data_IF_492344223444
#
_entry.id   IF_492344223444
#
_cell.length_a   1.000
_cell.length_b   1.000
_cell.length_c   1.000
_cell.angle_alpha   90.00
_cell.angle_beta   90.00
_cell.angle_gamma   90.00
#
_symmetry.space_group_name_H-M   'P 1'
#
loop_
_entity.id
_entity.type
_entity.pdbx_description
1 polymer ?
#
# COMPACT_ATOMS: atom_id res chain seq x y z
N UNK A 1 23.95 64.87 30.25
CA UNK A 1 22.91 63.65 30.00
C UNK A 1 22.86 62.14 28.83
N UNK A 2 23.20 62.43 28.10
CA UNK A 2 23.69 61.12 27.32
C UNK A 2 24.14 59.85 28.00
N UNK A 3 25.30 60.31 28.86
CA UNK A 3 25.81 59.52 29.33
C UNK A 3 25.55 58.90 30.47
N UNK A 4 24.48 59.03 30.85
CA UNK A 4 23.53 58.14 32.24
C UNK A 4 22.34 56.88 31.70
N UNK A 5 21.79 57.23 30.25
CA UNK A 5 21.21 56.32 29.76
C UNK A 5 22.12 55.22 28.99
N UNK A 6 23.75 55.01 28.77
CA UNK A 6 24.25 54.30 27.98
C UNK A 6 24.44 52.88 28.79
N UNK A 7 24.32 53.03 30.35
CA UNK A 7 24.59 51.56 31.08
C UNK A 7 23.12 50.73 30.82
N UNK A 8 21.87 51.59 30.86
CA UNK A 8 21.15 50.95 30.17
C UNK A 8 20.55 50.17 29.05
N UNK A 9 20.94 50.97 28.19
CA UNK A 9 20.80 50.72 26.77
C UNK A 9 21.86 49.18 26.40
N UNK A 10 23.00 49.21 27.25
CA UNK A 10 23.95 48.34 26.95
C UNK A 10 23.57 46.88 27.37
N UNK A 11 22.83 47.43 28.98
CA UNK A 11 22.26 45.92 29.09
C UNK A 11 20.65 45.66 28.27
N UNK A 12 19.80 46.39 27.74
CA UNK A 12 19.24 46.04 26.99
C UNK A 12 19.91 45.12 25.65
N UNK A 13 20.42 46.04 25.10
CA UNK A 13 20.94 45.29 24.07
C UNK A 13 21.83 43.86 24.30
N UNK A 14 22.61 43.32 25.18
CA UNK A 14 22.88 42.78 25.74
C UNK A 14 21.67 41.41 26.24
N UNK A 15 21.18 41.42 26.70
CA UNK A 15 19.68 40.52 26.68
C UNK A 15 18.88 40.54 25.81
N UNK A 16 18.69 41.30 24.79
CA UNK A 16 18.41 40.94 23.49
C UNK A 16 18.97 39.87 22.65
N UNK A 17 20.47 39.87 22.54
CA UNK A 17 21.39 39.05 22.05
C UNK A 17 21.74 37.98 23.00
N UNK A 18 21.15 37.72 24.15
CA UNK A 18 21.25 36.62 24.88
C UNK A 18 19.41 35.94 24.78
N UNK A 19 18.60 36.24 24.75
CA UNK A 19 17.54 35.81 24.38
C UNK A 19 17.14 35.66 22.68
N UNK A 20 17.77 36.11 21.61
CA UNK A 20 18.23 36.07 20.48
C UNK A 20 18.72 34.47 20.13
N UNK A 21 20.19 34.31 20.92
CA UNK A 21 21.22 33.39 20.85
C UNK A 21 20.40 31.97 21.20
N UNK A 22 19.61 32.10 22.64
CA UNK A 22 18.55 31.20 23.12
C UNK A 22 17.88 30.47 22.16
N UNK A 23 17.17 31.50 21.36
CA UNK A 23 15.86 31.30 20.64
C UNK A 23 16.25 30.70 19.44
N UNK A 24 17.40 31.00 18.58
CA UNK A 24 18.60 30.17 17.48
C UNK A 24 18.83 29.01 18.42
N UNK A 25 19.02 28.67 19.07
CA UNK A 25 19.34 27.11 19.67
C UNK A 25 17.88 26.22 19.86
N UNK A 26 16.89 27.14 20.54
CA UNK A 26 15.58 26.18 20.45
C UNK A 26 15.26 25.94 19.49
N UNK A 27 15.26 26.35 18.37
CA UNK A 27 14.81 26.61 16.90
C UNK A 27 15.50 25.38 16.65
N UNK A 28 16.52 25.35 16.60
CA UNK A 28 18.01 24.44 15.84
C UNK A 28 17.21 22.78 16.61
N UNK A 29 17.29 23.18 17.58
CA UNK A 29 16.57 22.03 18.84
C UNK A 29 15.27 21.35 18.33
N UNK A 30 14.20 22.28 18.10
CA UNK A 30 13.03 21.97 17.81
C UNK A 30 12.93 21.52 15.65
N UNK A 31 13.77 21.98 15.11
CA UNK A 31 13.80 21.61 13.86
C UNK A 31 14.29 20.27 13.49
N UNK A 32 15.50 19.73 14.43
CA UNK A 32 16.07 18.23 14.71
C UNK A 32 14.91 17.74 15.29
N UNK A 33 14.17 17.90 16.00
CA UNK A 33 13.11 17.35 16.91
C UNK A 33 11.88 16.47 15.74
N UNK A 34 11.84 17.59 14.74
CA UNK A 34 10.71 17.54 13.88
C UNK A 34 11.15 16.29 12.33
N UNK A 35 12.40 16.92 12.60
CA UNK A 35 13.24 16.18 11.58
C UNK A 35 13.00 14.40 11.32
N UNK A 36 13.54 14.04 12.90
CA UNK A 36 13.08 12.63 13.41
C UNK A 36 11.87 12.19 13.46
N UNK A 37 10.87 12.89 13.78
CA UNK A 37 9.54 12.50 13.84
C UNK A 37 8.82 11.99 12.71
N UNK A 38 9.64 13.29 11.61
CA UNK A 38 9.16 13.13 9.95
C UNK A 38 10.01 11.58 9.87
N UNK A 39 10.96 11.45 9.82
CA UNK A 39 11.45 10.00 9.67
C UNK A 39 11.42 8.64 10.21
N UNK A 40 10.86 8.44 11.26
CA UNK A 40 9.98 7.97 12.10
C UNK A 40 8.82 7.25 11.48
N UNK A 41 7.89 8.62 11.08
CA UNK A 41 6.56 8.60 10.35
C UNK A 41 6.76 7.98 9.24
N UNK A 42 7.28 8.52 8.53
CA UNK A 42 7.94 7.45 7.00
C UNK A 42 8.36 6.47 7.20
N UNK A 43 9.56 6.23 7.85
CA UNK A 43 9.34 5.10 8.08
C UNK A 43 8.25 3.63 8.88
N UNK A 44 7.73 4.24 9.14
CA UNK A 44 5.94 3.38 9.98
C UNK A 44 5.74 3.36 8.94
N UNK A 45 5.37 4.28 8.04
CA UNK A 45 4.38 4.07 6.84
C UNK A 45 4.87 3.13 5.91
N UNK A 46 6.01 2.92 5.82
CA UNK A 46 6.98 2.04 4.52
C UNK A 46 6.55 0.83 5.07
N UNK A 47 7.13 0.78 6.31
CA UNK A 47 6.54 -0.78 7.29
C UNK A 47 5.16 -1.15 7.13
N UNK A 48 4.71 -0.68 7.56
CA UNK A 48 3.12 -0.49 7.23
C UNK A 48 2.75 -1.29 5.75
N UNK A 49 3.01 -0.43 4.79
CA UNK A 49 3.01 -0.38 3.05
C UNK A 49 3.20 -1.88 2.99
N UNK A 50 5.12 -2.68 3.30
CA UNK A 50 5.05 -3.62 3.06
C UNK A 50 4.48 -4.40 3.61
N UNK A 51 4.05 -4.58 4.86
CA UNK A 51 3.18 -5.33 5.63
C UNK A 51 1.79 -5.58 4.77
N UNK A 52 1.16 -4.40 4.38
CA UNK A 52 0.02 -4.83 3.99
C UNK A 52 0.51 -5.39 2.50
N UNK A 53 1.66 -5.03 1.83
CA UNK A 53 1.35 -5.70 0.41
C UNK A 53 2.04 -6.93 0.59
N UNK A 54 2.52 -7.58 1.54
CA UNK A 54 3.01 -9.15 2.14
C UNK A 54 1.39 -10.13 2.48
N UNK A 55 0.55 -9.25 2.72
CA UNK A 55 -0.39 -9.53 3.70
C UNK A 55 -1.69 -9.69 2.48
N UNK A 56 -1.62 -8.92 1.24
CA UNK A 56 -2.06 -8.68 -0.04
C UNK A 56 -1.90 -10.24 -0.96
N UNK A 57 -0.82 -10.10 -0.74
CA UNK A 57 -0.20 -11.57 -1.82
C UNK A 57 -0.17 -12.49 -1.34
N UNK A 58 -0.25 -12.61 0.13
CA UNK A 58 -0.80 -14.36 0.89
C UNK A 58 -2.39 -14.24 0.31
N UNK A 59 -2.74 -12.92 0.47
CA UNK A 59 -4.63 -13.30 0.76
C UNK A 59 -4.60 -13.62 -0.57
N UNK A 60 -4.21 -13.36 -2.53
CA UNK A 60 -4.27 -13.75 -3.58
C UNK A 60 -3.87 -14.77 -3.77
N UNK A 61 -2.89 -15.54 -3.04
CA UNK A 61 -2.41 -16.70 -3.30
C UNK A 61 -3.15 -17.77 -2.67
N UNK A 62 -4.38 -17.44 -1.46
CA UNK A 62 -4.68 -18.05 -0.80
C UNK A 62 -5.75 -18.28 -1.72
N UNK A 63 -6.55 -17.54 -2.38
CA UNK A 63 -7.72 -17.44 -3.27
C UNK A 63 -6.85 -17.90 -4.46
N UNK A 64 -6.20 -17.63 -5.28
CA UNK A 64 -5.93 -18.62 -6.84
C UNK A 64 -5.64 -20.36 -6.33
N UNK A 65 -5.10 -20.60 -4.93
CA UNK A 65 -5.27 -21.70 -4.81
C UNK A 65 -6.87 -22.65 -4.49
N UNK A 66 -7.63 -21.91 -4.29
CA UNK A 66 -9.01 -21.91 -4.23
C UNK A 66 -9.68 -21.82 -6.15
N UNK A 67 -9.40 -21.37 -6.66
CA UNK A 67 -9.62 -20.84 -8.05
C UNK A 67 -9.28 -22.23 -8.61
N UNK A 68 -8.02 -22.78 -8.67
CA UNK A 68 -7.36 -23.50 -8.82
C UNK A 68 -8.04 -25.39 -8.61
N UNK A 69 -8.50 -25.43 -7.33
CA UNK A 69 -9.26 -26.07 -6.64
C UNK A 69 -10.82 -26.45 -7.49
N UNK A 70 -10.75 -25.19 -7.90
CA UNK A 70 -12.76 -25.15 -8.47
C UNK A 70 -12.21 -25.54 -10.06
N UNK A 71 -10.99 -25.00 -10.77
CA UNK A 71 -10.90 -25.40 -12.35
C UNK A 71 -10.75 -27.05 -12.49
N UNK A 72 -10.04 -27.40 -11.13
CA UNK A 72 -9.52 -28.95 -11.17
C UNK A 72 -11.23 -29.33 -10.88
N UNK A 73 -12.03 -28.88 -10.06
CA UNK A 73 -13.35 -29.63 -10.10
C UNK A 73 -14.44 -29.47 -11.32
N UNK A 74 -14.05 -29.00 -12.11
CA UNK A 74 -14.88 -28.44 -13.28
C UNK A 74 -13.91 -28.60 -14.53
N UNK A 75 -12.75 -29.65 -14.49
CA UNK A 75 -11.94 -29.64 -15.31
C UNK A 75 -12.67 -30.53 -16.41
N UNK A 76 -13.24 -31.47 -16.41
CA UNK A 76 -14.53 -32.06 -17.04
C UNK A 76 -15.52 -31.27 -17.80
N UNK A 77 -15.66 -30.02 -17.69
CA UNK A 77 -16.59 -29.34 -18.16
C UNK A 77 -15.96 -28.42 -19.19
N UNK A 78 -14.91 -28.10 -18.67
CA UNK A 78 -13.70 -26.97 -19.34
C UNK A 78 -13.49 -27.76 -20.60
N UNK A 79 -13.37 -26.52 -21.87
CA UNK A 79 -12.27 -26.91 -22.91
C UNK A 79 -10.94 -27.18 -22.81
N UNK A 80 -10.40 -28.01 -23.07
CA UNK A 80 -8.65 -27.61 -23.00
C UNK A 80 -7.67 -26.33 -23.04
N UNK A 81 -8.40 -25.48 -24.10
CA UNK A 81 -7.89 -23.68 -24.36
C UNK A 81 -8.39 -23.29 -23.25
N UNK A 82 -9.79 -23.40 -22.85
CA UNK A 82 -10.34 -22.44 -21.61
C UNK A 82 -9.50 -22.96 -20.63
N UNK A 83 -9.32 -24.08 -19.68
CA UNK A 83 -8.35 -24.19 -18.77
C UNK A 83 -7.15 -23.46 -18.91
N UNK A 84 -6.13 -23.97 -20.20
CA UNK A 84 -4.66 -23.36 -19.96
C UNK A 84 -5.29 -21.81 -20.35
N UNK A 85 -5.65 -21.23 -20.55
CA UNK A 85 -6.60 -19.49 -20.45
C UNK A 85 -6.43 -19.21 -18.99
N UNK A 86 -7.61 -19.89 -18.14
CA UNK A 86 -7.96 -19.58 -17.38
C UNK A 86 -6.80 -19.79 -16.17
N UNK A 87 -5.98 -21.35 -16.40
CA UNK A 87 -4.78 -20.89 -15.16
C UNK A 87 -3.52 -20.04 -15.84
N UNK A 88 -3.11 -19.44 -16.79
CA UNK A 88 -2.51 -18.59 -17.40
C UNK A 88 -2.95 -17.16 -17.00
N UNK A 89 -4.62 -17.00 -16.44
CA UNK A 89 -4.90 -15.66 -15.54
C UNK A 89 -4.42 -15.64 -15.01
N UNK A 90 -4.76 -17.00 -13.78
CA UNK A 90 -4.42 -16.95 -12.00
C UNK A 90 -3.59 -16.30 -11.80
N UNK A 91 -2.57 -17.24 -12.44
CA UNK A 91 -0.93 -16.77 -12.44
C UNK A 91 -0.69 -15.19 -12.61
N UNK A 92 -1.40 -14.90 -13.73
CA UNK A 92 -1.02 -13.48 -14.10
C UNK A 92 -1.68 -12.76 -12.93
N UNK A 93 -3.14 -13.03 -12.58
CA UNK A 93 -3.48 -11.87 -11.15
C UNK A 93 -2.86 -12.48 -9.85
N UNK A 94 -2.00 -13.08 -9.84
CA UNK A 94 -1.10 -13.35 -8.87
C UNK A 94 0.00 -12.21 -8.58
N UNK A 95 0.62 -12.34 -9.94
CA UNK A 95 1.81 -11.47 -9.97
C UNK A 95 1.06 -9.96 -10.51
N UNK A 96 0.40 -9.74 -10.74
CA UNK A 96 -0.46 -8.54 -10.64
C UNK A 96 -0.97 -7.88 -9.42
N UNK A 97 -1.19 -8.67 -8.68
CA UNK A 97 -1.50 -8.62 -7.53
C UNK A 97 -3.37 -8.18 -7.58
N UNK A 98 -4.20 -8.49 -8.10
CA UNK A 98 -4.85 -8.31 -9.26
C UNK A 98 -6.14 -9.22 -8.53
N UNK A 99 -6.41 -8.66 -7.29
CA UNK A 99 -8.01 -9.84 -6.22
C UNK A 99 -8.87 -9.46 -6.59
N UNK A 100 -9.36 -8.03 -7.11
CA UNK A 100 -10.65 -7.39 -7.99
C UNK A 100 -10.85 -8.86 -9.44
N UNK A 101 -10.37 -8.68 -9.79
CA UNK A 101 -10.48 -9.65 -11.55
C UNK A 101 -10.48 -11.83 -10.83
N UNK A 102 -9.15 -11.46 -9.80
CA UNK A 102 -9.49 -12.79 -9.60
C UNK A 102 -10.78 -13.77 -8.28
N UNK A 103 -10.68 -12.22 -7.95
CA UNK A 103 -12.20 -12.89 -7.16
C UNK A 103 -13.82 -12.88 -8.27
N UNK A 104 -13.72 -11.91 -9.14
CA UNK A 104 -14.79 -12.08 -9.65
C UNK A 104 -14.74 -13.35 -10.88
N UNK A 105 -13.48 -14.35 -11.33
CA UNK A 105 -13.62 -15.66 -11.41
C UNK A 105 -13.75 -16.27 -10.36
N UNK A 106 -13.32 -16.41 -9.08
CA UNK A 106 -13.52 -17.15 -8.17
C UNK A 106 -15.45 -17.45 -7.46
N UNK A 107 -15.55 -15.97 -8.00
CA UNK A 107 -17.76 -16.05 -7.99
C UNK A 107 -17.88 -16.68 -9.26
N UNK A 108 -17.88 -16.61 -10.10
CA UNK A 108 -18.44 -16.92 -11.67
C UNK A 108 -18.25 -18.61 -11.16
N UNK A 109 -16.98 -19.12 -10.97
CA UNK A 109 -16.67 -20.86 -10.63
C UNK A 109 -17.45 -21.29 -9.97
N UNK A 110 -18.02 -20.33 -8.86
CA UNK A 110 -18.79 -20.89 -7.56
C UNK A 110 -20.22 -20.56 -7.87
N UNK A 111 -20.69 -19.88 -8.49
CA UNK A 111 -22.28 -19.46 -9.04
C UNK A 111 -22.31 -20.54 -10.09
N UNK A 112 -21.75 -21.20 -11.01
CA UNK A 112 -22.00 -21.68 -12.11
C UNK A 112 -22.22 -23.12 -11.88
N UNK A 113 -22.94 -23.90 -12.33
CA UNK A 113 -23.40 -25.58 -12.14
C UNK A 113 -22.50 -25.64 -13.48
N UNK A 114 -22.26 -27.13 -13.09
CA UNK A 114 -21.12 -27.71 -14.45
C UNK A 114 -21.24 -27.82 -15.63
N UNK A 115 -22.54 -27.26 -16.52
CA UNK A 115 -22.82 -27.28 -17.52
C UNK A 115 -23.00 -26.11 -18.18
N UNK A 116 -23.10 -24.94 -17.26
CA UNK A 116 -22.42 -23.61 -17.69
C UNK A 116 -21.47 -23.12 -17.10
N UNK A 117 -20.36 -23.73 -16.88
CA UNK A 117 -18.75 -23.10 -16.55
C UNK A 117 -18.56 -23.13 -17.87
N UNK A 118 -18.21 -23.70 -19.13
CA UNK A 118 -17.73 -23.08 -20.42
C UNK A 118 -18.00 -22.11 -20.81
N UNK A 119 -19.36 -21.87 -21.31
CA UNK A 119 -19.82 -20.15 -21.73
C UNK A 119 -20.03 -19.06 -20.56
N UNK A 120 -20.11 -19.16 -19.52
CA UNK A 120 -19.35 -18.23 -18.59
C UNK A 120 -18.10 -17.93 -17.85
N UNK A 121 -17.12 -18.81 -18.37
CA UNK A 121 -15.55 -18.50 -18.63
C UNK A 121 -15.29 -17.90 -19.62
N UNK A 122 -16.07 -18.07 -21.40
CA UNK A 122 -15.97 -17.42 -22.11
C UNK A 122 -16.65 -16.10 -22.27
N UNK A 123 -17.38 -15.63 -21.68
CA UNK A 123 -17.61 -14.53 -21.91
C UNK A 123 -17.44 -13.73 -20.80
N UNK A 124 -16.85 -13.95 -19.43
CA UNK A 124 -16.07 -13.65 -18.49
C UNK A 124 -14.57 -12.85 -19.39
N UNK A 125 -13.93 -13.61 -20.18
CA UNK A 125 -12.72 -13.23 -21.09
C UNK A 125 -12.98 -12.02 -21.61
N UNK A 126 -14.21 -12.19 -22.86
CA UNK A 126 -14.51 -11.37 -23.61
C UNK A 126 -14.43 -10.13 -22.75
N UNK A 127 -15.47 -9.81 -21.75
CA UNK A 127 -15.70 -9.08 -20.86
C UNK A 127 -14.57 -7.65 -19.93
N UNK A 128 -13.27 -9.11 -19.62
CA UNK A 128 -11.70 -8.97 -19.33
C UNK A 128 -10.86 -8.20 -20.20
N UNK A 129 -11.47 -8.20 -21.53
CA UNK A 129 -9.86 -8.19 -22.43
C UNK A 129 -9.51 -6.27 -22.27
#
# INVERSE_FOLDING_TARGET
MLALYAPAVLCALGLAFFLYRRHTRLERRQQKHQRIRHAITDKGLDKRKRMALAAQRRNIRELAKLVHGQLKQHERALTPYQNQRTSAFVERSVITVDFDRLYALHSLLAASDATQVSPAVETFFEHTR
#
